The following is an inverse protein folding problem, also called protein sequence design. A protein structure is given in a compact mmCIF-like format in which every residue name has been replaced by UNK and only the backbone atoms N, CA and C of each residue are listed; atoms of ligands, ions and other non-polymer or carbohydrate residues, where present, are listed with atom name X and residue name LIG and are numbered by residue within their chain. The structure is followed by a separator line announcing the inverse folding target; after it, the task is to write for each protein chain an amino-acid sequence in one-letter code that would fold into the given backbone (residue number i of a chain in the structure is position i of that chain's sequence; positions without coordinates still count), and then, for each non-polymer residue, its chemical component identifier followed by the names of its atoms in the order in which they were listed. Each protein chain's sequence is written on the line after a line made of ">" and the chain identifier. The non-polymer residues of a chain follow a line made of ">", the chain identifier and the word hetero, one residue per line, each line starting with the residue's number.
data_IF_910261531896
#
_entry.id   IF_910261531896
#
_cell.length_a   1.000
_cell.length_b   1.000
_cell.length_c   1.000
_cell.angle_alpha   90.00
_cell.angle_beta   90.00
_cell.angle_gamma   90.00
#
_symmetry.space_group_name_H-M   'P 1'
#
loop_
_entity.id
_entity.type
_entity.pdbx_description
1 polymer ?
#
# COMPACT_ATOMS: atom_id res chain seq x y z
N UNK A 1 14.73 -21.18 2.76
CA UNK A 1 13.78 -21.02 3.00
C UNK A 1 13.57 -19.51 3.38
N UNK A 2 12.76 -18.94 3.15
CA UNK A 2 12.90 -17.28 3.31
C UNK A 2 11.60 -16.69 4.04
N UNK A 3 12.56 -16.11 4.96
CA UNK A 3 11.10 -15.88 6.04
C UNK A 3 10.95 -14.15 5.57
N UNK A 4 9.60 -13.55 5.87
CA UNK A 4 9.28 -11.82 5.71
C UNK A 4 9.39 -11.96 7.39
N UNK A 5 10.43 -11.14 8.13
CA UNK A 5 9.87 -10.55 9.68
C UNK A 5 9.66 -9.19 9.89
N UNK A 6 8.53 -9.07 10.90
CA UNK A 6 7.52 -7.92 10.67
C UNK A 6 7.98 -7.16 12.10
N UNK A 7 8.94 -6.44 12.59
CA UNK A 7 9.03 -6.07 14.33
C UNK A 7 8.00 -4.89 14.02
N UNK A 8 7.01 -4.66 14.45
CA UNK A 8 5.95 -3.60 14.38
C UNK A 8 4.93 -3.68 15.78
N UNK A 9 6.47 -2.76 16.67
CA UNK A 9 5.89 -2.80 17.93
C UNK A 9 4.43 -2.30 18.29
N UNK A 10 4.24 -1.19 17.52
CA UNK A 10 2.88 -0.74 17.64
C UNK A 10 1.84 -1.11 16.71
N UNK A 11 2.24 -2.39 15.79
CA UNK A 11 1.27 -2.77 14.86
C UNK A 11 1.62 -2.14 13.50
N UNK A 12 1.03 -1.97 12.58
CA UNK A 12 1.24 -1.69 11.35
C UNK A 12 0.00 -1.45 9.89
N UNK A 13 -0.33 -0.47 9.91
CA UNK A 13 -1.36 -0.37 8.98
C UNK A 13 -1.17 -0.67 7.61
N UNK A 14 -3.01 -1.56 7.44
CA UNK A 14 -2.44 -2.21 5.68
C UNK A 14 -1.95 -1.37 4.43
N UNK A 15 -1.92 -0.05 4.41
CA UNK A 15 -1.31 0.73 3.09
C UNK A 15 0.48 0.63 3.54
N UNK A 16 0.71 0.62 5.44
CA UNK A 16 2.44 0.36 5.53
C UNK A 16 2.50 -1.03 4.59
N UNK A 17 1.78 -1.62 5.13
CA UNK A 17 2.20 -3.23 5.32
C UNK A 17 2.42 -3.59 3.32
N UNK A 18 1.03 -3.41 2.61
CA UNK A 18 1.03 -3.32 1.43
C UNK A 18 2.63 -2.55 0.69
N UNK A 19 3.04 -1.59 1.01
CA UNK A 19 4.30 -0.42 0.69
C UNK A 19 5.24 -1.14 1.20
N UNK A 20 5.46 -2.09 1.96
CA UNK A 20 6.45 -2.64 2.66
C UNK A 20 6.90 -3.79 1.37
N UNK A 21 5.80 -4.47 0.55
CA UNK A 21 5.56 -5.61 0.28
C UNK A 21 6.18 -5.20 -1.32
N UNK A 22 5.54 -4.22 -1.34
CA UNK A 22 5.59 -3.62 -2.86
C UNK A 22 7.55 -3.39 -3.15
N UNK A 23 7.95 -2.69 -1.79
CA UNK A 23 9.55 -2.37 -1.71
C UNK A 23 10.48 -3.69 -1.58
N UNK A 24 9.68 -4.03 -1.34
CA UNK A 24 10.68 -6.13 -0.97
C UNK A 24 10.84 -6.35 -2.17
N UNK A 25 9.88 -5.86 -3.79
CA UNK A 25 10.03 -6.41 -4.51
C UNK A 25 8.30 -7.26 -5.03
N UNK A 26 7.21 -7.11 -4.24
CA UNK A 26 5.98 -7.65 -4.90
C UNK A 26 5.65 -6.60 -6.22
N UNK A 27 5.39 -7.44 -6.95
CA UNK A 27 4.46 -6.37 -8.47
C UNK A 27 3.48 -5.76 -8.31
N UNK A 28 3.33 -4.58 -8.04
CA UNK A 28 2.02 -3.42 -8.27
C UNK A 28 1.14 -4.35 -9.39
N UNK A 29 0.92 -4.59 -10.50
CA UNK A 29 0.11 -5.36 -10.88
C UNK A 29 -0.51 -6.37 -10.33
N UNK A 30 0.20 -7.17 -9.96
CA UNK A 30 0.14 -8.50 -9.46
C UNK A 30 -1.18 -8.02 -7.96
N UNK A 31 -0.21 -7.31 -7.32
CA UNK A 31 -1.71 -6.33 -6.41
C UNK A 31 -2.81 -6.37 -6.89
N UNK A 32 -2.64 -4.87 -8.16
CA UNK A 32 -3.84 -4.76 -8.77
C UNK A 32 -4.82 -6.22 -9.30
N UNK A 33 -4.06 -7.11 -9.69
CA UNK A 33 -5.24 -7.95 -10.09
C UNK A 33 -6.12 -8.58 -8.89
N UNK A 34 -5.23 -8.72 -7.74
CA UNK A 34 -5.62 -9.64 -6.77
C UNK A 34 -7.21 -8.56 -6.47
N UNK A 35 -6.64 -7.35 -6.16
CA UNK A 35 -7.39 -6.32 -5.71
C UNK A 35 -8.88 -5.87 -6.14
N UNK A 36 -8.67 -6.00 -7.96
CA UNK A 36 -9.89 -6.46 -8.43
C UNK A 36 -10.84 -7.54 -8.56
N UNK A 37 -10.62 -8.39 -7.79
CA UNK A 37 -11.09 -9.91 -7.72
C UNK A 37 -12.32 -9.59 -6.32
N UNK A 38 -11.93 -8.07 -5.68
CA UNK A 38 -13.06 -8.15 -4.68
C UNK A 38 -14.27 -6.84 -5.24
N UNK A 39 -15.36 -7.19 -4.71
CA UNK A 39 -16.54 -6.65 -4.98
C UNK A 39 -16.49 -4.98 -4.75
N UNK A 40 -15.61 -4.21 -5.22
CA UNK A 40 -15.29 -3.16 -4.92
C UNK A 40 -14.72 -1.96 -5.98
N UNK A 41 -15.31 -0.61 -6.10
CA UNK A 41 -15.57 -0.29 -7.69
C UNK A 41 -15.44 1.53 -6.68
N UNK A 42 -14.91 2.51 -7.45
CA UNK A 42 -14.89 3.86 -6.85
C UNK A 42 -13.82 3.87 -6.61
N UNK A 43 -12.36 3.19 -6.55
CA UNK A 43 -11.49 3.45 -5.93
C UNK A 43 -10.13 3.57 -7.08
N UNK A 44 -9.20 4.15 -7.03
CA UNK A 44 -7.40 4.14 -7.56
C UNK A 44 -6.49 3.69 -6.59
N UNK A 45 -5.53 2.87 -6.75
CA UNK A 45 -4.42 2.62 -6.01
C UNK A 45 -3.21 3.29 -6.80
N UNK A 46 -2.34 3.56 -6.16
CA UNK A 46 -1.25 4.30 -6.30
C UNK A 46 -0.09 3.86 -5.70
N UNK A 47 1.38 4.00 -6.02
CA UNK A 47 2.80 4.17 -5.08
C UNK A 47 3.77 4.69 -5.50
N UNK A 48 4.30 4.98 -4.24
CA UNK A 48 5.34 6.29 -4.71
C UNK A 48 6.63 5.73 -4.14
N UNK A 49 7.98 6.22 -4.01
CA UNK A 49 8.85 5.88 -3.08
C UNK A 49 9.53 7.40 -2.65
N UNK A 50 9.03 7.20 -1.30
CA UNK A 50 8.75 8.04 -0.13
C UNK A 50 10.40 8.44 0.27
N UNK A 51 10.93 9.46 1.21
CA UNK A 51 11.76 9.84 1.97
C UNK A 51 11.09 10.83 3.23
N UNK A 52 10.82 10.15 4.16
CA UNK A 52 10.35 10.98 5.61
C UNK A 52 11.58 11.00 6.82
N UNK A 53 12.29 11.76 7.32
CA UNK A 53 12.89 12.09 7.98
C UNK A 53 13.94 11.41 7.98
N UNK A 54 14.45 11.40 6.98
CA UNK A 54 15.78 10.37 6.78
C UNK A 54 15.72 9.03 6.03
N UNK A 55 14.67 8.22 6.19
CA UNK A 55 13.83 6.75 5.76
C UNK A 55 13.28 6.99 4.54
N UNK A 56 13.66 6.11 3.85
CA UNK A 56 13.12 5.84 2.24
C UNK A 56 12.69 4.64 2.65
N UNK A 57 11.45 4.69 1.75
CA UNK A 57 10.45 3.50 1.64
C UNK A 57 9.52 3.64 0.64
N UNK A 58 8.40 3.17 0.57
CA UNK A 58 7.43 3.01 -0.53
C UNK A 58 5.74 3.01 0.21
N UNK A 59 5.14 4.25 -0.57
CA UNK A 59 4.31 4.75 0.28
C UNK A 59 2.78 3.79 -0.56
N UNK A 60 2.17 3.32 -0.41
CA UNK A 60 0.67 2.78 -0.76
C UNK A 60 -0.35 3.46 -0.91
N UNK A 61 -0.96 4.21 -1.37
CA UNK A 61 -2.30 4.74 -1.56
C UNK A 61 -3.23 4.28 -2.06
N UNK A 62 -4.65 4.73 -1.55
CA UNK A 62 -6.39 4.04 -2.30
C UNK A 62 -6.73 5.97 -2.20
N UNK A 63 -7.21 6.20 -3.32
CA UNK A 63 -8.15 7.32 -3.69
C UNK A 63 -9.16 6.97 -3.96
N UNK A 64 -10.25 7.41 -3.16
CA UNK A 64 -11.53 7.26 -3.42
C UNK A 64 -11.87 8.36 -4.43
N UNK A 65 -12.89 7.76 -5.71
CA UNK A 65 -12.97 8.28 -6.97
C UNK A 65 -14.49 9.01 -6.30
N UNK A 66 -14.81 10.11 -6.37
CA UNK A 66 -16.45 10.72 -6.64
C UNK A 66 -16.61 10.88 -4.92
N UNK A 67 -16.14 11.47 -3.62
CA UNK A 67 -16.87 12.32 -2.44
C UNK A 67 -15.47 13.58 -2.47
N UNK A 68 -16.03 14.57 -2.74
CA UNK A 68 -15.76 15.90 -2.18
C UNK A 68 -16.39 15.93 -0.39
N UNK A 69 -15.66 15.68 0.68
CA UNK A 69 -15.71 15.56 1.63
C UNK A 69 -16.06 16.93 2.01
N UNK A 70 -17.45 17.69 1.37
CA UNK A 70 -17.64 18.76 2.10
C UNK A 70 -17.28 18.77 3.84
N UNK A 71 -16.64 19.57 4.35
CA UNK A 71 -16.64 19.19 6.27
C UNK A 71 -18.04 19.91 6.93
#
# INVERSE_FOLDING_TARGET
>A
MKIAYLDCFSGVSGDMFLGALLDAGLPFEDLRKVLATLPLDGYRIDSETVLRSGIGGLSFKVHLEGREHHH
#
